data_IF_725347645441
#
_entry.id   IF_725347645441
#
_cell.length_a   1.000
_cell.length_b   1.000
_cell.length_c   1.000
_cell.angle_alpha   90.00
_cell.angle_beta   90.00
_cell.angle_gamma   90.00
#
_symmetry.space_group_name_H-M   'P 1'
#
loop_
_entity.id
_entity.type
_entity.pdbx_description
1 polymer ?
#
# COMPACT_ATOMS: atom_id res chain seq x y z
N UNK A 1 -13.54 10.21 18.72
CA UNK A 1 -12.50 9.48 19.00
C UNK A 1 -11.31 10.51 20.07
N UNK A 2 -10.81 10.17 20.66
CA UNK A 2 -9.35 11.12 21.62
C UNK A 2 -8.48 10.83 20.03
N UNK A 3 -8.47 10.37 19.33
CA UNK A 3 -7.49 10.53 17.95
C UNK A 3 -8.20 11.98 17.03
N UNK A 4 -9.14 12.14 16.78
CA UNK A 4 -10.26 13.30 15.97
C UNK A 4 -9.52 14.39 17.01
N UNK A 5 -9.37 14.60 18.05
CA UNK A 5 -9.47 15.67 19.04
C UNK A 5 -8.20 16.57 18.80
N UNK A 6 -7.21 15.39 18.76
CA UNK A 6 -5.29 15.81 18.67
C UNK A 6 -5.17 16.17 17.30
N UNK A 7 -6.22 15.27 16.20
CA UNK A 7 -5.62 15.78 14.52
C UNK A 7 -6.00 17.36 14.63
N UNK A 8 -7.58 17.53 15.29
CA UNK A 8 -7.42 19.06 15.19
C UNK A 8 -6.99 19.70 15.92
N UNK A 9 -6.45 19.65 16.91
CA UNK A 9 -6.11 20.53 18.10
C UNK A 9 -3.95 20.50 16.76
N UNK A 10 -4.16 19.64 16.44
CA UNK A 10 -2.67 19.65 15.43
C UNK A 10 -3.07 20.50 13.99
N UNK A 11 -4.23 20.05 13.55
CA UNK A 11 -4.51 21.26 12.72
C UNK A 11 -4.54 22.95 12.93
N UNK A 12 -5.05 23.11 14.04
CA UNK A 12 -4.74 24.64 14.89
C UNK A 12 -3.70 24.91 15.00
N UNK A 13 -2.62 24.25 15.43
CA UNK A 13 -1.48 24.36 15.47
C UNK A 13 -0.96 24.81 14.54
N UNK A 14 -0.59 24.05 13.45
CA UNK A 14 -0.10 23.89 12.13
C UNK A 14 -0.95 25.48 11.37
N UNK A 15 -2.15 25.91 11.31
CA UNK A 15 -2.48 26.63 10.86
C UNK A 15 -1.85 28.05 11.59
N UNK A 16 -1.53 27.95 12.97
CA UNK A 16 -1.13 29.10 13.34
C UNK A 16 0.44 29.18 13.56
N UNK A 17 1.12 28.29 13.13
CA UNK A 17 2.40 28.13 12.97
C UNK A 17 3.42 27.38 11.95
N UNK A 18 2.72 27.90 10.99
CA UNK A 18 3.24 27.10 9.09
C UNK A 18 4.40 26.73 9.50
N UNK A 19 5.24 27.42 9.90
CA UNK A 19 7.08 26.90 10.21
C UNK A 19 7.13 25.95 10.88
N UNK A 20 6.52 25.04 11.41
CA UNK A 20 5.95 23.85 12.42
C UNK A 20 5.70 22.45 11.48
N UNK A 21 5.76 22.96 10.57
CA UNK A 21 4.69 21.92 9.63
C UNK A 21 6.02 20.97 9.14
N UNK A 22 5.67 20.06 9.16
CA UNK A 22 6.38 18.92 8.76
C UNK A 22 6.31 17.41 7.48
N UNK A 23 6.58 17.19 6.87
CA UNK A 23 6.74 16.53 5.77
C UNK A 23 5.69 15.45 6.25
N UNK A 24 6.15 14.49 7.28
CA UNK A 24 5.16 13.64 8.22
C UNK A 24 4.34 13.88 8.84
N UNK A 25 3.95 15.28 8.75
CA UNK A 25 2.65 15.59 9.71
C UNK A 25 0.85 14.58 9.05
N UNK A 26 0.24 14.41 9.90
CA UNK A 26 -0.81 13.52 9.94
C UNK A 26 -1.70 14.18 8.85
N UNK A 27 -1.70 15.73 9.37
CA UNK A 27 -2.61 16.62 8.59
C UNK A 27 -2.25 16.86 7.01
N UNK A 28 -1.11 16.55 6.59
CA UNK A 28 -1.12 16.45 5.04
C UNK A 28 -1.30 15.40 4.46
N UNK A 29 -1.56 14.48 5.33
CA UNK A 29 -1.96 12.73 4.36
C UNK A 29 -2.97 12.87 3.26
N UNK A 30 -3.73 14.19 3.64
CA UNK A 30 -5.00 14.11 2.50
C UNK A 30 -5.04 16.01 2.30
N UNK A 31 -4.98 16.02 1.11
CA UNK A 31 -5.16 17.82 0.78
C UNK A 31 -4.39 18.12 -0.28
N UNK A 32 -3.58 17.29 -1.36
CA UNK A 32 -3.54 17.58 -2.41
C UNK A 32 -3.88 17.90 -3.30
N UNK A 33 -4.10 19.02 -4.52
CA UNK A 33 -4.96 19.09 -5.55
C UNK A 33 -4.77 17.84 -6.37
N UNK A 34 -6.51 17.67 -7.18
CA UNK A 34 -6.37 16.79 -8.32
C UNK A 34 -5.08 16.41 -9.17
N UNK A 35 -4.47 15.46 -9.00
CA UNK A 35 -3.79 15.28 -10.13
C UNK A 35 -4.00 15.21 -11.18
N UNK A 36 -3.27 15.80 -12.82
CA UNK A 36 -3.86 15.74 -13.97
C UNK A 36 -3.34 14.48 -15.18
N UNK A 37 -2.84 13.55 -14.00
CA UNK A 37 -2.46 12.08 -14.56
C UNK A 37 -1.47 11.36 -13.12
N UNK A 38 -1.04 10.53 -13.83
CA UNK A 38 -0.29 9.59 -12.75
C UNK A 38 1.04 9.46 -13.40
N UNK A 39 1.67 10.00 -13.38
CA UNK A 39 3.30 9.92 -12.93
C UNK A 39 4.02 8.39 -12.95
N UNK A 40 5.44 8.03 -13.45
CA UNK A 40 5.96 6.91 -13.26
C UNK A 40 6.94 6.86 -12.78
N UNK A 41 6.94 5.42 -11.71
CA UNK A 41 8.13 5.07 -11.25
C UNK A 41 9.20 3.83 -11.43
N UNK A 42 10.33 3.71 -11.99
CA UNK A 42 11.10 2.78 -11.92
C UNK A 42 11.77 2.02 -11.03
N UNK A 43 11.43 0.76 -10.71
CA UNK A 43 11.50 -0.18 -9.61
C UNK A 43 13.06 -0.13 -9.24
N UNK A 44 14.11 0.13 -7.88
CA UNK A 44 15.09 -0.08 -7.95
C UNK A 44 15.39 -2.15 -8.28
N UNK A 45 14.80 -2.09 -7.86
CA UNK A 45 14.72 -4.12 -7.87
C UNK A 45 13.32 -4.09 -8.80
N UNK A 46 13.54 -5.29 -9.55
CA UNK A 46 12.27 -5.56 -10.28
C UNK A 46 11.04 -6.53 -9.14
N UNK A 47 9.90 -5.77 -9.00
CA UNK A 47 9.07 -6.76 -8.55
C UNK A 47 8.33 -7.91 -9.31
N UNK A 48 9.02 -9.10 -8.90
CA UNK A 48 9.04 -10.17 -9.69
C UNK A 48 7.19 -10.94 -9.18
N UNK A 49 7.10 -12.09 -10.40
CA UNK A 49 6.13 -12.65 -10.08
C UNK A 49 6.52 -14.07 -9.21
N UNK A 50 5.58 -14.41 -8.40
CA UNK A 50 6.35 -15.57 -8.08
C UNK A 50 5.11 -16.70 -8.68
N UNK A 51 5.85 -18.26 -9.35
CA UNK A 51 4.81 -19.21 -9.78
C UNK A 51 3.95 -19.34 -8.43
N UNK A 52 3.24 -20.20 -8.96
CA UNK A 52 2.17 -20.94 -8.17
C UNK A 52 2.30 -22.43 -8.12
N UNK A 53 1.67 -23.00 -7.13
CA UNK A 53 1.91 -24.23 -6.98
C UNK A 53 0.74 -24.82 -5.83
N UNK A 54 -0.30 -25.55 -7.20
CA UNK A 54 -1.72 -25.38 -6.77
C UNK A 54 -1.88 -27.06 -6.16
N UNK A 55 -1.35 -27.96 -5.85
CA UNK A 55 -1.00 -29.68 -5.54
C UNK A 55 0.16 -30.08 -4.94
N UNK A 56 0.02 -31.24 -4.31
CA UNK A 56 1.53 -31.38 -3.72
C UNK A 56 2.54 -31.86 -4.29
N UNK A 57 2.58 -32.29 -5.84
CA UNK A 57 3.38 -32.44 -6.46
C UNK A 57 4.16 -31.35 -6.76
N UNK A 58 3.24 -30.30 -7.21
CA UNK A 58 3.86 -29.09 -7.23
C UNK A 58 4.68 -28.20 -6.18
N UNK A 59 3.86 -28.05 -5.04
CA UNK A 59 4.79 -28.25 -3.88
C UNK A 59 6.04 -29.04 -3.58
N UNK A 60 5.99 -29.90 -3.98
CA UNK A 60 7.51 -31.10 -3.68
C UNK A 60 8.58 -30.13 -4.88
N UNK A 61 7.84 -29.94 -6.20
CA UNK A 61 8.68 -29.42 -7.11
C UNK A 61 9.37 -27.98 -7.13
N UNK A 62 8.74 -27.51 -5.98
CA UNK A 62 9.03 -26.10 -5.67
C UNK A 62 10.39 -26.40 -4.48
N UNK A 63 9.88 -26.88 -3.82
CA UNK A 63 11.27 -27.20 -2.64
C UNK A 63 11.99 -27.82 -3.18
N UNK A 64 12.26 -28.69 -4.23
CA UNK A 64 13.42 -29.62 -5.07
C UNK A 64 14.38 -27.72 -5.77
N UNK A 65 13.63 -27.60 -6.32
CA UNK A 65 13.76 -26.44 -7.37
C UNK A 65 14.62 -25.76 -6.15
N UNK A 66 14.13 -24.91 -5.15
CA UNK A 66 14.84 -24.12 -3.98
C UNK A 66 15.89 -24.92 -2.81
N UNK A 67 15.92 -26.23 -2.92
CA UNK A 67 17.34 -26.71 -2.56
C UNK A 67 18.30 -26.47 -3.91
N UNK A 68 17.94 -27.00 -4.98
CA UNK A 68 18.69 -26.99 -6.09
C UNK A 68 19.51 -25.83 -6.03
N UNK A 69 18.50 -24.80 -6.45
CA UNK A 69 19.34 -23.07 -6.60
C UNK A 69 20.02 -22.41 -5.01
N UNK A 70 19.83 -23.29 -3.65
CA UNK A 70 20.69 -22.92 -2.76
C UNK A 70 21.62 -23.96 -2.84
N UNK A 71 22.22 -24.75 -3.88
CA UNK A 71 23.36 -25.92 -3.48
C UNK A 71 23.29 -26.51 -2.33
N UNK A 72 22.28 -26.89 -1.67
CA UNK A 72 22.08 -27.57 -0.65
C UNK A 72 21.13 -28.30 -0.55
N UNK A 73 21.13 -30.13 0.53
CA UNK A 73 20.13 -30.85 0.48
C UNK A 73 19.69 -30.92 1.84
N UNK A 74 19.92 -29.79 2.42
CA UNK A 74 19.37 -30.03 3.79
C UNK A 74 17.64 -29.19 3.70
N UNK A 75 16.96 -29.77 4.72
CA UNK A 75 15.62 -29.23 5.09
C UNK A 75 15.14 -28.13 4.90
N UNK A 76 14.42 -27.14 4.24
CA UNK A 76 14.60 -25.79 4.23
C UNK A 76 13.23 -25.51 5.10
N UNK A 77 13.44 -24.37 6.22
CA UNK A 77 12.22 -24.30 6.51
C UNK A 77 11.55 -23.06 6.37
N UNK A 78 10.26 -23.23 5.91
CA UNK A 78 9.34 -21.90 5.08
C UNK A 78 8.76 -21.52 6.34
N UNK A 79 8.21 -20.37 6.13
CA UNK A 79 7.22 -19.50 6.96
C UNK A 79 6.12 -19.67 5.65
N UNK A 80 4.54 -19.96 6.21
CA UNK A 80 3.34 -19.88 5.39
C UNK A 80 2.50 -18.46 5.69
N UNK A 81 2.07 -18.51 4.97
CA UNK A 81 1.07 -16.53 5.44
C UNK A 81 0.37 -16.84 3.92
N UNK A 82 -0.93 -15.94 4.58
CA UNK A 82 -1.94 -15.74 3.77
C UNK A 82 -1.51 -15.26 2.47
N UNK A 83 -2.03 -15.11 1.48
CA UNK A 83 -1.88 -14.29 0.32
C UNK A 83 -3.28 -13.58 -0.16
N UNK A 84 -2.90 -12.42 0.40
CA UNK A 84 -3.79 -11.23 0.63
C UNK A 84 -3.98 -10.54 -0.94
N UNK A 85 -5.36 -10.78 -1.60
CA UNK A 85 -5.58 -10.33 -2.57
C UNK A 85 -5.83 -9.14 -2.82
N UNK A 86 -4.96 -7.82 -3.43
CA UNK A 86 -5.69 -6.76 -3.78
C UNK A 86 -4.72 -5.99 -4.86
N UNK A 87 -3.97 -5.20 -4.54
CA UNK A 87 -2.99 -4.42 -5.38
C UNK A 87 -1.97 -4.53 -4.94
N UNK A 88 -1.16 -5.25 -5.61
CA UNK A 88 0.65 -5.15 -5.25
C UNK A 88 1.35 -3.52 -5.37
N UNK A 89 1.75 -3.07 -4.47
CA UNK A 89 2.53 -1.90 -4.56
C UNK A 89 3.57 -2.10 -3.73
N UNK A 90 5.24 -0.72 -3.79
CA UNK A 90 6.52 -0.61 -3.50
C UNK A 90 6.09 0.75 -2.90
N UNK A 91 6.70 0.94 -1.48
CA UNK A 91 6.92 1.91 -0.64
C UNK A 91 8.48 2.38 -0.70
N UNK A 92 8.83 3.52 -0.78
CA UNK A 92 9.85 3.69 -0.38
C UNK A 92 10.33 4.38 1.00
N UNK A 93 11.12 4.88 1.83
CA UNK A 93 11.19 5.31 2.43
C UNK A 93 12.53 5.72 2.54
N UNK A 94 13.23 7.27 3.06
CA UNK A 94 14.25 7.77 2.98
C UNK A 94 14.43 8.56 4.62
N UNK A 95 15.37 8.13 5.45
CA UNK A 95 15.53 8.21 6.73
C UNK A 95 14.29 7.92 7.62
N UNK A 96 14.31 6.66 6.87
CA UNK A 96 12.62 6.45 7.83
C UNK A 96 11.45 7.18 7.70
N UNK A 97 11.28 8.45 6.73
CA UNK A 97 10.06 9.08 6.29
C UNK A 97 9.56 8.60 4.93
N UNK A 98 8.31 8.45 5.03
CA UNK A 98 8.02 7.93 3.18
C UNK A 98 7.75 8.60 2.54
N UNK A 99 8.52 8.54 0.98
CA UNK A 99 8.93 9.66 0.23
C UNK A 99 7.89 9.27 -1.27
N UNK A 100 7.92 7.85 -1.63
CA UNK A 100 7.56 7.71 -2.82
C UNK A 100 6.54 6.34 -2.24
N UNK A 101 5.96 5.75 -3.44
CA UNK A 101 4.98 4.70 -3.35
C UNK A 101 4.19 4.43 -5.05
N UNK A 102 4.28 3.53 -5.51
CA UNK A 102 4.05 3.06 -7.00
C UNK A 102 3.25 1.84 -6.81
N UNK A 103 2.59 1.23 -7.98
CA UNK A 103 1.92 0.39 -8.14
C UNK A 103 3.24 -0.43 -8.86
N UNK A 104 3.28 -1.98 -9.13
CA UNK A 104 3.85 -3.31 -9.65
C UNK A 104 4.36 -2.83 -10.99
N UNK A 105 3.02 -2.59 -11.76
CA UNK A 105 3.13 -1.99 -12.97
C UNK A 105 2.91 -3.43 -13.75
N UNK A 106 4.39 -3.29 -14.50
CA UNK A 106 5.17 -4.49 -15.27
C UNK A 106 5.81 -5.39 -14.69
N UNK A 107 6.59 -4.51 -13.29
CA UNK A 107 7.57 -5.20 -12.44
C UNK A 107 8.92 -4.57 -12.87
N UNK A 108 8.56 -3.63 -13.38
CA UNK A 108 10.05 -2.65 -13.66
C UNK A 108 9.98 -1.12 -13.49
N UNK A 109 8.60 -1.04 -13.82
CA UNK A 109 7.87 0.29 -13.72
C UNK A 109 6.54 0.32 -13.59
N UNK A 110 6.03 1.83 -12.56
CA UNK A 110 4.75 1.19 -12.35
C UNK A 110 4.15 2.53 -11.81
N UNK A 111 2.88 3.01 -11.91
CA UNK A 111 1.98 4.18 -11.49
C UNK A 111 2.63 4.67 -10.38
N UNK A 112 2.90 6.25 -10.32
CA UNK A 112 3.16 6.84 -8.75
C UNK A 112 1.58 7.36 -8.48
N UNK A 113 1.56 6.56 -7.24
CA UNK A 113 0.50 6.62 -6.30
C UNK A 113 0.62 7.13 -5.18
N UNK A 114 1.76 7.64 -5.03
CA UNK A 114 2.47 8.27 -3.74
C UNK A 114 1.24 9.16 -2.77
N UNK A 115 0.74 10.09 -3.25
CA UNK A 115 -0.42 10.89 -2.64
C UNK A 115 -1.63 9.58 -2.22
N UNK A 116 -1.85 8.86 -3.08
CA UNK A 116 -3.26 8.22 -2.89
C UNK A 116 -2.29 7.03 -1.70
N UNK A 117 -1.63 6.51 -1.51
CA UNK A 117 -0.77 5.72 -0.41
C UNK A 117 -1.06 6.62 0.79
N UNK A 118 -0.31 7.95 1.00
CA UNK A 118 -0.24 8.35 1.91
C UNK A 118 -1.67 8.65 2.50
N UNK A 119 -2.71 8.69 2.15
CA UNK A 119 -4.18 8.13 2.97
C UNK A 119 -4.61 7.74 3.55
N UNK A 120 -3.88 6.10 3.42
CA UNK A 120 -3.97 4.97 4.08
C UNK A 120 -3.93 5.18 5.11
N UNK A 121 -4.75 5.13 5.87
CA UNK A 121 -4.87 5.11 7.74
C UNK A 121 -3.12 3.87 8.54
N UNK A 122 -3.60 2.52 7.53
CA UNK A 122 -2.00 1.49 8.35
C UNK A 122 -0.58 2.03 7.54
N UNK A 123 -0.63 2.86 6.81
CA UNK A 123 0.99 3.16 6.34
C UNK A 123 1.09 4.12 7.17
N UNK A 124 2.57 3.45 7.84
CA UNK A 124 3.20 4.50 9.02
C UNK A 124 4.35 5.67 7.83
N UNK A 125 3.71 6.84 8.02
CA UNK A 125 4.38 8.13 7.53
C UNK A 125 6.06 8.19 7.82
N UNK A 126 6.65 7.55 9.36
CA UNK A 126 7.62 7.45 9.69
C UNK A 126 7.63 6.49 10.31
N UNK A 127 9.07 6.01 10.16
CA UNK A 127 9.48 4.07 10.87
C UNK A 127 9.81 4.56 12.17
N UNK A 128 9.10 3.88 13.40
CA UNK A 128 9.86 3.93 14.62
C UNK A 128 11.08 2.45 14.48
N UNK A 129 11.63 3.18 15.50
CA UNK A 129 12.82 2.24 15.95
C UNK A 129 14.04 2.46 16.51
N UNK A 130 15.13 1.94 16.84
CA UNK A 130 16.63 2.63 17.36
C UNK A 130 17.75 2.18 16.09
N UNK A 131 17.37 1.94 15.30
CA UNK A 131 18.09 1.67 13.87
C UNK A 131 17.14 1.91 12.98
N UNK A 132 17.44 2.58 12.13
CA UNK A 132 16.26 3.39 10.96
C UNK A 132 17.38 3.57 9.99
N UNK A 133 17.32 2.79 8.84
CA UNK A 133 18.02 2.74 7.47
C UNK A 133 17.69 3.46 6.33
N UNK A 134 18.98 4.14 5.74
CA UNK A 134 18.64 5.38 5.02
C UNK A 134 17.99 5.27 4.03
N UNK A 135 17.82 4.23 3.57
CA UNK A 135 16.66 3.93 2.71
C UNK A 135 16.40 2.38 3.02
N UNK A 136 14.63 2.43 2.65
CA UNK A 136 14.46 1.34 2.95
C UNK A 136 13.15 1.21 1.55
N UNK A 137 12.80 -0.18 0.91
CA UNK A 137 12.03 -0.39 -0.24
C UNK A 137 10.98 -1.25 0.80
N UNK A 138 9.75 -1.34 0.93
CA UNK A 138 8.71 -2.31 1.26
C UNK A 138 7.95 -2.54 0.24
N UNK A 139 7.71 -3.71 0.17
CA UNK A 139 6.49 -4.36 -0.97
C UNK A 139 5.23 -4.89 -0.08
N UNK A 140 4.31 -4.68 -0.36
CA UNK A 140 3.15 -4.58 0.32
C UNK A 140 1.66 -5.11 -0.66
N UNK A 141 0.96 -5.58 0.06
CA UNK A 141 -0.51 -5.52 -1.15
C UNK A 141 -1.44 -4.80 -0.22
N UNK A 142 -2.26 -3.63 -1.15
CA UNK A 142 -3.08 -3.04 -0.57
C UNK A 142 -4.71 -3.74 -1.14
N UNK A 143 -5.18 -3.33 0.24
CA UNK A 143 -6.60 -4.47 -0.30
C UNK A 143 -8.14 -3.65 0.76
N UNK A 144 -9.13 -4.47 0.69
CA UNK A 144 -10.23 -3.71 1.21
C UNK A 144 -10.81 -5.15 2.05
N UNK A 145 -11.15 -5.19 2.86
CA UNK A 145 -11.36 -6.69 4.42
C UNK A 145 -12.99 -6.83 3.55
N UNK A 146 -13.43 -8.07 3.55
CA UNK A 146 -14.60 -8.29 3.05
C UNK A 146 -16.17 -7.68 3.73
N UNK A 147 -15.78 -7.37 5.00
CA UNK A 147 -16.90 -6.93 5.68
C UNK A 147 -17.03 -4.99 5.21
N UNK A 148 -15.77 -4.91 5.17
CA UNK A 148 -16.02 -3.16 4.49
C UNK A 148 -16.19 -3.02 3.10
N UNK A 149 -16.22 -4.21 2.15
CA UNK A 149 -16.17 -4.72 0.96
C UNK A 149 -17.71 -4.16 0.55
N UNK A 150 -18.18 -4.46 1.27
CA UNK A 150 -19.85 -5.57 1.45
C UNK A 150 -20.33 -3.81 2.05
N UNK A 151 -20.10 -3.45 2.74
CA UNK A 151 -20.41 -1.93 3.16
C UNK A 151 -20.38 -0.99 1.91
N UNK A 152 -19.21 -0.83 1.54
CA UNK A 152 -18.69 0.04 0.65
C UNK A 152 -19.62 -0.22 -0.79
N UNK A 153 -19.98 -2.01 -1.18
CA UNK A 153 -21.07 -1.69 -2.34
C UNK A 153 -22.60 -1.50 -2.18
N UNK A 154 -23.20 -1.82 -0.94
CA UNK A 154 -24.14 -0.85 -0.17
C UNK A 154 -24.10 0.21 -0.48
N UNK A 155 -23.07 1.28 0.11
CA UNK A 155 -23.02 2.82 -0.10
C UNK A 155 -23.08 3.32 -1.88
N UNK A 156 -22.45 2.06 -2.52
CA UNK A 156 -22.22 2.78 -4.42
C UNK A 156 -24.16 2.35 -4.64
N UNK A 157 -24.27 0.76 -4.22
CA UNK A 157 -25.77 0.98 -4.30
C UNK A 157 -27.08 2.02 -4.35
N UNK A 158 -26.83 2.45 -2.81
CA UNK A 158 -27.96 3.73 -2.71
C UNK A 158 -27.72 4.78 -3.12
N UNK A 159 -26.23 5.16 -3.86
CA UNK A 159 -26.11 6.66 -4.20
C UNK A 159 -26.11 5.92 -6.05
N UNK A 160 -26.51 5.20 -6.30
CA UNK A 160 -26.93 4.98 -7.60
C UNK A 160 -25.33 5.12 -8.88
N UNK A 161 -24.53 4.22 -7.98
CA UNK A 161 -23.35 3.98 -8.62
C UNK A 161 -22.56 2.93 -8.71
N UNK A 162 -21.84 2.51 -9.70
CA UNK A 162 -21.50 1.01 -10.38
C UNK A 162 -20.84 0.31 -9.26
N UNK A 163 -21.39 -0.80 -9.08
CA UNK A 163 -20.65 -1.68 -7.73
C UNK A 163 -19.40 -2.28 -8.15
N UNK A 164 -18.59 -2.64 -7.33
CA UNK A 164 -17.18 -3.09 -7.58
C UNK A 164 -17.49 -4.91 -7.77
N UNK A 165 -17.75 -5.62 -8.63
CA UNK A 165 -17.28 -7.05 -9.27
C UNK A 165 -16.38 -7.52 -8.05
N UNK A 166 -15.50 -7.12 -7.39
CA UNK A 166 -15.12 -8.15 -6.36
C UNK A 166 -13.61 -6.93 -5.46
N UNK A 167 -13.46 -7.34 -4.28
CA UNK A 167 -12.50 -6.72 -3.12
C UNK A 167 -10.94 -5.82 -3.89
N UNK A 168 -10.24 -7.17 -5.25
CA UNK A 168 -9.59 -6.39 -5.52
C UNK A 168 -9.83 -5.57 -6.17
N UNK A 169 -10.77 -5.22 -7.37
CA UNK A 169 -10.62 -4.59 -8.32
C UNK A 169 -11.18 -2.89 -7.77
N UNK A 170 -11.66 -3.38 -6.57
CA UNK A 170 -12.18 -2.13 -5.93
C UNK A 170 -11.30 -0.87 -5.21
N UNK A 171 -10.19 -2.05 -4.69
CA UNK A 171 -8.85 -1.55 -3.71
C UNK A 171 -7.94 -0.74 -5.14
N UNK A 172 -8.06 -1.79 -6.41
CA UNK A 172 -7.19 -1.11 -7.21
C UNK A 172 -7.73 0.39 -7.96
N UNK A 173 -9.07 0.27 -8.15
CA UNK A 173 -9.74 1.70 -8.56
C UNK A 173 -9.99 2.60 -7.91
N UNK A 174 -9.87 2.21 -6.08
CA UNK A 174 -9.58 3.57 -5.32
C UNK A 174 -8.48 3.97 -5.29
N UNK A 175 -7.24 2.93 -5.78
CA UNK A 175 -5.71 3.73 -5.30
C UNK A 175 -5.15 4.36 -6.46
N UNK A 176 -6.28 4.00 -7.91
CA UNK A 176 -5.86 4.80 -9.11
C UNK A 176 -7.05 5.96 -9.72
N UNK A 177 -7.19 7.01 -8.26
CA UNK A 177 -7.83 8.14 -8.43
C UNK A 177 -7.02 9.45 -8.38
N UNK A 178 -6.89 10.07 -9.11
CA UNK A 178 -6.51 11.26 -9.74
C UNK A 178 -7.01 12.60 -8.43
N UNK A 179 -7.51 12.10 -7.80
CA UNK A 179 -8.03 13.02 -6.56
C UNK A 179 -7.88 11.83 -5.11
N UNK A 180 -6.63 12.14 -4.59
CA UNK A 180 -6.17 11.54 -3.12
C UNK A 180 -7.38 11.27 -2.38
N UNK A 181 -8.55 12.89 -2.04
CA UNK A 181 -9.62 12.63 -1.20
C UNK A 181 -10.71 11.60 -1.60
N UNK A 182 -10.48 10.77 -2.67
CA UNK A 182 -11.62 9.87 -2.90
C UNK A 182 -10.53 8.79 -2.34
N UNK A 183 -9.59 8.53 -2.61
CA UNK A 183 -8.53 7.87 -2.09
C UNK A 183 -9.24 7.38 -0.47
N UNK A 184 -9.06 8.39 0.11
CA UNK A 184 -8.95 8.61 1.61
C UNK A 184 -10.16 8.43 2.01
N UNK A 185 -11.31 8.12 1.36
CA UNK A 185 -12.89 7.92 1.70
C UNK A 185 -13.05 6.58 1.43
N UNK A 186 -11.97 6.19 1.16
CA UNK A 186 -11.96 4.33 0.86
C UNK A 186 -11.89 3.66 1.85
N UNK A 187 -12.02 2.55 2.04
CA UNK A 187 -11.42 1.56 3.46
C UNK A 187 -10.51 0.69 3.59
N UNK A 188 -9.04 1.17 2.81
CA UNK A 188 -8.14 0.72 2.24
C UNK A 188 -7.27 -0.10 3.19
N UNK A 189 -6.45 -0.84 3.71
CA UNK A 189 -5.39 -1.41 4.34
C UNK A 189 -4.29 -2.22 3.74
N UNK A 190 -3.22 -1.93 4.21
CA UNK A 190 -2.24 -2.42 3.61
C UNK A 190 -1.29 -3.51 4.31
#
# INVERSE_FOLDING_TARGET
GEYDILFKELEVLEAKHPELITPDSPTRRVGSEPQTGFGTIQHRLPMLSLSNAMNNDELIAFDERMKKGLGTNIDIVYISEPKIDGLGVELVYEHGTYISGSTRGDGFIGEDITQNLRTIRSLPIKLRGEVIPTLLEVRGEVFIKKDDFATLNKTQEREEKPIFANARNAAAGSLRQLDSRITASRPLSI
#
